data_IF_913334563394
#
_entry.id   IF_913334563394
#
_cell.length_a   1.000
_cell.length_b   1.000
_cell.length_c   1.000
_cell.angle_alpha   90.00
_cell.angle_beta   90.00
_cell.angle_gamma   90.00
#
_symmetry.space_group_name_H-M   'P 1'
#
loop_
_entity.id
_entity.type
_entity.pdbx_description
1 polymer ?
#
# COMPACT_ATOMS: atom_id res chain seq x y z
N UNK A 1 13.33 9.90 6.62
CA UNK A 1 12.50 11.22 6.18
C UNK A 1 12.09 11.65 5.10
N UNK A 2 12.18 10.63 4.09
CA UNK A 2 11.32 10.50 2.92
C UNK A 2 10.53 9.50 2.43
N UNK A 3 11.12 7.75 2.71
CA UNK A 3 10.10 6.93 3.02
C UNK A 3 8.76 7.68 3.76
N UNK A 4 8.56 7.92 4.58
CA UNK A 4 7.10 8.38 5.58
C UNK A 4 6.69 9.09 4.33
N UNK A 5 7.36 10.09 4.26
CA UNK A 5 6.64 11.57 3.15
C UNK A 5 5.72 11.08 2.18
N UNK A 6 6.48 9.53 1.66
CA UNK A 6 5.57 9.04 0.20
C UNK A 6 4.71 8.17 0.73
N UNK A 7 4.61 7.84 1.60
CA UNK A 7 3.60 6.93 2.45
C UNK A 7 2.32 7.29 2.58
N UNK A 8 2.39 8.75 2.89
CA UNK A 8 1.27 9.81 3.78
C UNK A 8 0.88 10.29 2.26
N UNK A 9 1.51 10.43 1.18
CA UNK A 9 1.05 10.94 -0.24
C UNK A 9 0.08 10.07 -0.74
N UNK A 10 0.60 8.69 -0.61
CA UNK A 10 0.47 7.81 -1.41
C UNK A 10 -1.20 7.40 -0.47
N UNK A 11 -1.31 7.49 1.05
CA UNK A 11 -2.37 7.15 1.64
C UNK A 11 -3.31 7.99 1.52
N UNK A 12 -2.88 9.27 1.45
CA UNK A 12 -3.91 10.35 0.79
C UNK A 12 -4.77 10.01 -0.61
N UNK A 13 -3.86 9.43 -1.73
CA UNK A 13 -4.47 9.13 -3.10
C UNK A 13 -4.95 7.92 -3.27
N UNK A 14 -5.18 6.86 -2.33
CA UNK A 14 -5.30 5.30 -2.49
C UNK A 14 -6.77 5.14 -0.89
N UNK A 15 -6.81 5.88 -0.29
CA UNK A 15 -7.33 6.10 1.18
C UNK A 15 -8.44 6.84 1.20
N UNK A 16 -8.61 8.33 0.58
CA UNK A 16 -9.52 9.09 1.20
C UNK A 16 -10.62 8.94 -0.09
N UNK A 17 -11.17 8.07 -0.08
CA UNK A 17 -12.10 8.02 -1.39
C UNK A 17 -12.18 8.66 -2.57
N UNK A 18 -10.55 8.37 -3.21
CA UNK A 18 -10.24 9.44 -4.17
C UNK A 18 -10.83 8.02 -5.32
N UNK A 19 -11.11 8.90 -6.85
CA UNK A 19 -10.63 7.75 -8.03
C UNK A 19 -9.94 7.01 -8.37
N UNK A 20 -8.68 7.41 -7.15
CA UNK A 20 -7.89 6.38 -7.28
C UNK A 20 -7.63 5.11 -6.36
N UNK A 21 -8.76 5.42 -5.46
CA UNK A 21 -9.20 4.10 -4.18
C UNK A 21 -9.36 2.86 -5.17
N UNK A 22 -9.73 2.57 -6.49
CA UNK A 22 -9.93 1.06 -7.21
C UNK A 22 -8.50 1.11 -8.04
N UNK A 23 -7.68 1.80 -8.28
CA UNK A 23 -6.68 1.40 -9.03
C UNK A 23 -5.33 0.57 -8.23
N UNK A 24 -5.88 -1.12 -8.59
CA UNK A 24 -4.75 -1.68 -8.07
C UNK A 24 -3.59 -1.75 -8.25
N UNK A 25 -2.66 -0.95 -8.81
CA UNK A 25 -0.84 -0.77 -9.19
C UNK A 25 -1.06 0.14 -8.03
N UNK A 26 -1.74 1.18 -7.71
CA UNK A 26 -1.43 1.83 -6.56
C UNK A 26 -1.49 1.63 -5.45
N UNK A 27 -2.60 0.56 -4.94
CA UNK A 27 -2.90 -0.18 -3.86
C UNK A 27 -1.12 -0.90 -3.77
N UNK A 28 -1.32 -1.75 -4.70
CA UNK A 28 -0.17 -2.94 -4.63
C UNK A 28 1.19 -1.60 -4.27
N UNK A 29 1.64 -0.62 -4.74
CA UNK A 29 2.58 0.34 -4.69
C UNK A 29 2.64 0.83 -2.90
N UNK A 30 1.45 1.44 -2.56
CA UNK A 30 1.21 1.69 -1.21
C UNK A 30 1.79 0.44 -0.31
N UNK A 31 1.59 -0.53 -0.48
CA UNK A 31 1.50 -1.69 0.29
C UNK A 31 3.43 -2.48 0.72
N UNK A 32 3.81 -2.44 -0.98
CA UNK A 32 4.97 -2.27 -1.10
C UNK A 32 5.71 -1.37 -0.36
N UNK A 33 5.56 -0.20 -0.84
CA UNK A 33 6.04 0.67 0.24
C UNK A 33 6.37 0.63 1.21
N UNK A 34 5.14 0.20 2.02
CA UNK A 34 5.13 0.03 3.85
C UNK A 34 5.93 -1.27 4.38
N UNK A 35 6.13 -2.19 3.46
CA UNK A 35 6.70 -3.22 3.55
C UNK A 35 8.23 -3.22 3.56
N UNK A 36 8.73 -2.10 3.16
CA UNK A 36 10.20 -1.68 2.72
C UNK A 36 10.11 -0.80 3.68
N UNK A 37 9.11 0.42 4.03
CA UNK A 37 9.44 1.38 4.61
C UNK A 37 9.22 1.29 6.40
N UNK A 38 7.56 0.89 6.87
CA UNK A 38 7.34 0.86 7.57
C UNK A 38 6.07 -0.24 7.87
N UNK A 39 6.71 -1.62 8.30
CA UNK A 39 5.86 -2.51 8.31
C UNK A 39 4.65 -2.88 9.09
N UNK A 40 4.89 -2.01 10.22
CA UNK A 40 3.25 -2.17 10.88
C UNK A 40 2.31 -1.39 10.36
N UNK A 41 2.56 -0.58 9.37
CA UNK A 41 1.11 -0.49 8.77
C UNK A 41 0.61 -1.55 7.52
N UNK A 42 1.50 -2.17 7.11
CA UNK A 42 1.09 -3.16 6.07
C UNK A 42 -0.49 -4.13 6.55
N UNK A 43 -0.41 -4.58 7.78
CA UNK A 43 -1.76 -5.15 8.27
C UNK A 43 -3.04 -4.26 8.07
N UNK A 44 -3.26 -2.87 8.20
CA UNK A 44 -4.08 -1.99 8.33
C UNK A 44 -4.50 -2.16 6.63
N UNK A 45 -3.14 -1.86 5.73
CA UNK A 45 -3.57 -1.97 4.15
C UNK A 45 -4.35 -2.90 3.85
N UNK A 46 -3.76 -4.46 4.04
CA UNK A 46 -4.25 -5.10 3.86
C UNK A 46 -6.00 -5.80 4.33
N UNK A 47 -6.34 -5.16 5.20
CA UNK A 47 -7.43 -5.28 6.15
C UNK A 47 -8.42 -4.09 5.45
N UNK A 48 -8.22 -2.82 4.83
CA UNK A 48 -8.99 -2.04 4.05
C UNK A 48 -8.76 -1.48 2.38
N UNK A 49 -7.74 -2.30 1.66
CA UNK A 49 -7.62 -2.15 0.39
C UNK A 49 -8.14 -3.60 -0.39
N UNK A 50 -9.19 -3.51 -1.29
CA UNK A 50 -9.71 -4.18 -1.71
C UNK A 50 -9.30 -5.07 -3.31
N UNK A 51 -8.25 -3.89 -4.24
CA UNK A 51 -8.20 -4.45 -5.10
C UNK A 51 -6.66 -4.82 -5.37
N UNK A 52 -5.87 -4.76 -4.50
CA UNK A 52 -4.52 -5.35 -5.26
C UNK A 52 -3.77 -7.02 -5.25
N UNK A 53 -3.07 -7.06 -5.30
CA UNK A 53 -2.63 -8.27 -6.40
C UNK A 53 -1.98 -9.46 -4.54
N UNK A 54 -2.77 -10.41 -4.05
CA UNK A 54 -2.14 -10.96 -2.62
C UNK A 54 -1.02 -11.50 -2.86
N UNK A 55 -1.01 -12.69 -3.85
CA UNK A 55 0.31 -13.68 -4.05
C UNK A 55 1.06 -12.88 -4.64
N UNK A 56 1.17 -12.03 -5.58
CA UNK A 56 2.67 -10.99 -6.00
C UNK A 56 3.40 -10.45 -4.62
N UNK A 57 2.43 -10.06 -3.83
CA UNK A 57 2.67 -9.17 -2.72
C UNK A 57 3.27 -10.08 -1.52
N UNK A 58 2.63 -11.27 -1.59
CA UNK A 58 2.80 -12.08 -0.61
C UNK A 58 4.39 -12.42 -0.53
N UNK A 59 4.92 -13.01 -2.11
CA UNK A 59 5.80 -13.24 -2.70
C UNK A 59 7.27 -12.46 -2.49
N UNK A 60 6.71 -11.31 -2.76
CA UNK A 60 8.01 -9.77 -2.39
C UNK A 60 7.69 -9.89 -0.70
N UNK A 61 6.80 -10.18 0.18
CA UNK A 61 7.16 -9.92 1.56
C UNK A 61 7.60 -11.11 2.17
N UNK A 62 7.82 -12.32 1.87
CA UNK A 62 8.73 -13.36 2.37
C UNK A 62 10.10 -13.67 1.79
N UNK A 63 10.10 -12.58 0.63
CA UNK A 63 11.73 -12.33 -0.13
C UNK A 63 12.55 -11.79 0.92
#
# INVERSE_FOLDING_TARGET
DLPNNLIELLEKIVIDNSVFSEHRNLQNLLILTAIKADRSRVMDYINRLENYDAPDIANIAIS
#
